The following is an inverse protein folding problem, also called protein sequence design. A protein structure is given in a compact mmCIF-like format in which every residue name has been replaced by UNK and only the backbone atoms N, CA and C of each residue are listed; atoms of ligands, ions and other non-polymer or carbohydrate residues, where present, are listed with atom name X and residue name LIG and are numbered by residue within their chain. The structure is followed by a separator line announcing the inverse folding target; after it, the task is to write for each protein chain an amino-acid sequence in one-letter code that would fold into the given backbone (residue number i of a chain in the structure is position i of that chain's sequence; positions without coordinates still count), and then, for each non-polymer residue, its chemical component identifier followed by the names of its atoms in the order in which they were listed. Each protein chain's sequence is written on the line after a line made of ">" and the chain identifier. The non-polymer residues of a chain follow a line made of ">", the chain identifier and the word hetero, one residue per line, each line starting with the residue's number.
data_IF_744945277466
#
_entry.id   IF_744945277466
#
_cell.length_a   1.000
_cell.length_b   1.000
_cell.length_c   1.000
_cell.angle_alpha   90.00
_cell.angle_beta   90.00
_cell.angle_gamma   90.00
#
_symmetry.space_group_name_H-M   'P 1'
#
loop_
_entity.id
_entity.type
_entity.pdbx_description
1 polymer ?
#
# COMPACT_ATOMS: atom_id res chain seq x y z
N UNK A 1 -12.14 12.79 2.66
CA UNK A 1 -13.33 13.11 3.76
C UNK A 1 -14.07 12.94 3.14
N UNK A 2 -15.23 13.85 2.19
CA UNK A 2 -16.63 13.24 1.10
C UNK A 2 -16.39 11.73 1.38
N UNK A 3 -15.78 11.08 0.71
CA UNK A 3 -15.81 9.83 0.09
C UNK A 3 -16.44 9.11 1.55
N UNK A 4 -15.49 9.49 2.89
CA UNK A 4 -15.64 8.53 4.14
C UNK A 4 -17.25 8.70 4.87
N UNK A 5 -17.30 10.09 4.50
CA UNK A 5 -18.39 10.81 4.87
C UNK A 5 -19.69 10.06 3.99
N UNK A 6 -19.70 9.80 3.07
CA UNK A 6 -20.95 9.66 2.27
C UNK A 6 -20.90 8.22 2.60
N UNK A 7 -19.88 7.37 3.07
CA UNK A 7 -19.80 5.94 3.54
C UNK A 7 -20.62 5.86 5.16
N UNK A 8 -20.69 7.04 5.35
CA UNK A 8 -22.16 7.17 6.92
C UNK A 8 -20.84 6.91 7.99
N UNK A 9 -19.41 7.12 7.92
CA UNK A 9 -18.16 6.80 8.75
C UNK A 9 -17.91 8.73 9.27
N UNK A 10 -18.33 8.66 10.32
CA UNK A 10 -17.25 9.79 10.92
C UNK A 10 -16.06 10.37 10.79
N UNK A 11 -16.24 11.93 10.54
CA UNK A 11 -14.68 12.14 10.06
C UNK A 11 -14.28 13.43 10.67
N UNK A 12 -13.09 13.47 11.35
CA UNK A 12 -12.90 14.90 11.57
C UNK A 12 -11.22 15.49 10.72
N UNK A 13 -11.21 16.63 10.54
CA UNK A 13 -9.69 17.10 10.88
C UNK A 13 -8.80 17.14 11.95
N UNK A 14 -7.67 16.39 12.17
CA UNK A 14 -6.83 16.07 13.39
C UNK A 14 -6.70 17.31 14.23
N UNK A 15 -6.67 18.37 13.41
CA UNK A 15 -6.78 19.53 13.95
C UNK A 15 -8.10 20.18 14.79
N UNK A 16 -8.85 20.11 14.08
CA UNK A 16 -10.37 20.40 14.95
C UNK A 16 -10.93 20.39 16.29
N UNK A 17 -9.63 19.26 16.60
CA UNK A 17 -9.91 19.20 18.20
C UNK A 17 -9.59 20.21 19.01
N UNK A 18 -8.73 21.31 18.54
CA UNK A 18 -7.73 22.61 18.89
C UNK A 18 -8.64 23.66 18.49
N UNK A 19 -8.99 24.35 18.93
CA UNK A 19 -9.52 25.98 18.85
C UNK A 19 -8.41 26.56 18.07
N UNK A 20 -8.67 27.85 17.81
CA UNK A 20 -7.71 28.42 17.35
C UNK A 20 -7.25 29.72 18.53
N UNK A 21 -8.17 29.47 19.41
CA UNK A 21 -7.39 30.33 20.64
C UNK A 21 -6.79 29.35 21.29
N UNK A 22 -7.19 28.20 21.53
CA UNK A 22 -6.29 27.49 22.63
C UNK A 22 -4.70 27.43 21.74
N UNK A 23 -4.76 27.25 20.79
CA UNK A 23 -3.65 27.32 19.75
C UNK A 23 -2.59 28.25 19.82
N UNK A 24 -3.30 29.07 20.25
CA UNK A 24 -2.29 30.49 20.44
C UNK A 24 -2.04 30.78 21.83
N UNK A 25 -2.59 29.89 22.84
CA UNK A 25 -2.09 29.73 24.06
C UNK A 25 -1.15 29.17 24.10
N UNK A 26 -1.23 27.59 24.10
CA UNK A 26 -0.01 26.22 23.53
C UNK A 26 1.15 27.08 22.91
N UNK A 27 0.83 27.76 22.27
CA UNK A 27 2.24 27.86 21.17
C UNK A 27 2.87 29.66 22.14
N UNK A 28 2.57 30.11 22.86
CA UNK A 28 2.79 31.25 24.17
C UNK A 28 3.59 30.32 24.94
N UNK A 29 2.49 29.57 25.61
CA UNK A 29 3.27 28.44 26.29
C UNK A 29 4.62 28.03 26.28
N UNK A 30 4.74 27.63 25.38
CA UNK A 30 6.09 27.51 24.11
C UNK A 30 7.84 28.06 24.12
N UNK A 31 6.85 29.20 24.56
CA UNK A 31 8.07 30.62 24.47
C UNK A 31 9.12 30.34 24.93
N UNK A 32 8.86 30.52 26.02
CA UNK A 32 9.71 30.35 27.55
C UNK A 32 11.46 29.14 26.96
N UNK A 33 10.25 28.15 26.98
CA UNK A 33 11.45 26.42 26.73
C UNK A 33 12.36 27.34 25.14
N UNK A 34 11.60 27.46 24.13
CA UNK A 34 11.88 27.89 22.86
C UNK A 34 13.12 29.07 22.87
N UNK A 35 12.49 29.70 23.60
CA UNK A 35 14.12 31.03 24.24
C UNK A 35 14.79 29.89 24.73
N UNK A 36 14.88 29.67 25.79
CA UNK A 36 15.62 28.33 26.34
C UNK A 36 16.78 27.56 25.45
N UNK A 37 15.69 26.62 24.72
CA UNK A 37 16.78 25.64 23.64
C UNK A 37 17.66 26.50 22.77
N UNK A 38 16.81 27.69 22.12
CA UNK A 38 17.79 28.73 20.97
C UNK A 38 19.29 28.81 22.32
N UNK A 39 18.77 29.54 23.13
CA UNK A 39 20.37 29.96 24.18
C UNK A 39 21.15 28.57 24.35
N UNK A 40 20.42 27.79 24.73
CA UNK A 40 21.83 26.37 24.83
C UNK A 40 22.02 26.01 23.39
N UNK A 41 21.26 25.86 22.59
CA UNK A 41 22.28 25.34 21.09
C UNK A 41 22.95 26.55 20.39
N UNK A 42 23.10 27.31 21.09
CA UNK A 42 24.24 28.51 20.93
C UNK A 42 25.02 28.42 21.52
N UNK A 43 25.32 27.88 22.78
CA UNK A 43 26.35 28.23 23.90
C UNK A 43 26.77 26.36 23.62
N UNK A 44 26.14 25.39 23.36
CA UNK A 44 26.62 24.03 22.92
C UNK A 44 27.79 23.66 22.58
N UNK A 45 28.91 23.26 23.13
CA UNK A 45 29.98 23.01 22.66
C UNK A 45 30.18 21.81 21.89
N UNK A 46 28.89 20.56 22.02
CA UNK A 46 28.90 19.48 21.91
C UNK A 46 28.35 19.43 20.03
N UNK A 47 27.69 20.48 20.03
CA UNK A 47 26.77 20.78 19.00
C UNK A 47 27.75 21.33 17.80
N UNK A 48 28.76 22.29 18.00
CA UNK A 48 29.78 22.71 17.43
C UNK A 48 30.93 21.30 16.92
N UNK A 49 30.99 20.29 18.04
CA UNK A 49 31.93 19.48 17.61
C UNK A 49 31.12 18.61 16.53
N UNK A 50 29.70 17.82 17.00
CA UNK A 50 29.11 17.35 16.07
C UNK A 50 29.13 17.40 14.90
N UNK A 51 29.08 19.03 14.92
CA UNK A 51 28.90 19.42 13.32
C UNK A 51 30.04 20.22 12.84
N UNK A 52 30.96 18.86 12.92
CA UNK A 52 32.37 18.80 12.40
C UNK A 52 32.34 17.44 11.30
N UNK A 53 32.98 17.58 10.24
CA UNK A 53 32.82 16.68 9.43
C UNK A 53 34.30 16.82 8.45
N UNK A 54 35.63 15.82 9.05
CA UNK A 54 36.81 15.81 8.46
C UNK A 54 37.06 17.46 8.87
N UNK A 55 37.28 18.55 7.58
CA UNK A 55 37.65 19.61 7.88
C UNK A 55 36.80 20.65 7.50
N UNK A 56 35.52 19.91 7.41
CA UNK A 56 34.20 20.59 7.00
C UNK A 56 33.63 21.22 8.57
N UNK A 57 33.14 22.21 8.46
CA UNK A 57 32.37 22.98 9.72
C UNK A 57 30.73 23.15 9.32
N UNK A 58 29.89 22.12 9.31
CA UNK A 58 28.45 21.54 9.42
C UNK A 58 27.56 23.15 10.02
N UNK A 59 28.25 23.43 11.09
CA UNK A 59 27.47 24.16 12.12
C UNK A 59 26.41 25.30 11.44
N UNK A 60 27.40 25.90 10.83
CA UNK A 60 26.35 27.38 10.05
C UNK A 60 25.61 26.58 9.34
N UNK A 61 25.20 25.88 8.44
CA UNK A 61 24.91 24.74 7.97
C UNK A 61 23.24 24.36 8.19
N UNK A 62 23.97 23.63 9.65
CA UNK A 62 22.62 22.91 10.33
C UNK A 62 21.65 23.28 11.21
N UNK A 63 22.91 25.05 11.56
CA UNK A 63 21.50 25.69 12.91
C UNK A 63 20.21 26.42 12.74
N UNK A 64 20.31 26.69 11.26
CA UNK A 64 19.07 27.15 10.83
C UNK A 64 18.01 25.62 10.54
N UNK A 65 18.26 24.93 10.70
CA UNK A 65 17.48 23.50 10.26
C UNK A 65 16.83 23.27 12.21
N UNK A 66 18.06 23.17 12.95
CA UNK A 66 18.22 23.32 14.35
C UNK A 66 17.16 24.13 15.43
N UNK A 67 17.18 25.11 14.88
CA UNK A 67 16.54 26.90 14.91
C UNK A 67 15.24 26.78 14.44
N UNK A 68 14.74 26.28 12.99
CA UNK A 68 13.46 25.62 12.71
C UNK A 68 12.75 24.64 13.64
N UNK A 69 13.89 23.46 14.10
CA UNK A 69 12.67 21.87 14.66
C UNK A 69 12.45 22.86 16.58
N UNK A 70 13.16 23.82 16.59
CA UNK A 70 12.99 24.37 18.01
C UNK A 70 11.54 25.03 17.65
N UNK A 71 11.55 26.14 16.63
CA UNK A 71 10.40 26.69 16.52
C UNK A 71 9.26 26.25 16.26
N UNK A 72 9.21 25.22 14.87
CA UNK A 72 8.65 24.74 14.04
C UNK A 72 7.81 23.54 15.08
N UNK A 73 9.00 22.07 14.58
CA UNK A 73 8.86 20.83 14.63
C UNK A 73 8.15 20.51 16.61
N UNK A 74 8.71 21.26 17.66
CA UNK A 74 8.13 21.33 18.89
C UNK A 74 6.65 21.79 18.99
N UNK A 75 6.69 22.76 18.25
CA UNK A 75 4.91 23.65 18.58
C UNK A 75 4.36 22.75 17.93
N UNK A 76 4.21 22.48 16.63
CA UNK A 76 3.58 21.29 15.45
C UNK A 76 3.17 20.01 16.55
N UNK A 77 4.87 19.20 17.23
CA UNK A 77 4.66 18.40 17.92
C UNK A 77 3.49 18.40 19.40
N UNK A 78 3.47 19.22 20.00
CA UNK A 78 3.14 19.86 21.37
C UNK A 78 1.00 19.84 20.56
N UNK A 79 0.84 20.61 19.82
CA UNK A 79 -0.19 20.83 18.86
C UNK A 79 -0.98 20.04 18.50
N UNK A 80 -0.07 18.33 18.06
CA UNK A 80 -0.76 17.52 17.82
C UNK A 80 -1.29 16.81 18.72
N UNK A 81 0.08 16.80 19.66
CA UNK A 81 -0.37 16.21 21.00
C UNK A 81 -1.52 16.39 21.66
N UNK A 82 -2.29 17.42 21.86
CA UNK A 82 -2.92 18.14 22.81
C UNK A 82 -4.48 17.33 21.36
N UNK A 83 -4.08 17.72 20.11
CA UNK A 83 -5.15 17.54 19.40
C UNK A 83 -6.07 15.76 19.80
N UNK A 84 -4.22 15.31 19.78
CA UNK A 84 -4.67 13.89 20.26
C UNK A 84 -5.57 13.32 21.32
N UNK A 85 -4.91 14.19 22.88
CA UNK A 85 -5.34 14.28 23.79
C UNK A 85 -7.20 14.78 23.97
N UNK A 86 -7.29 15.44 23.66
CA UNK A 86 -8.93 16.07 22.83
C UNK A 86 -9.63 15.10 22.33
N UNK A 87 -9.08 14.85 21.04
CA UNK A 87 -9.75 13.92 20.14
C UNK A 87 -10.29 12.57 21.44
N UNK A 88 -8.93 11.99 21.54
CA UNK A 88 -9.25 10.78 22.73
C UNK A 88 -10.39 10.93 24.00
N UNK A 89 -10.34 12.06 24.37
CA UNK A 89 -11.65 12.27 25.20
C UNK A 89 -12.70 12.35 24.59
N UNK A 90 -13.08 13.37 23.55
CA UNK A 90 -14.29 13.62 22.92
C UNK A 90 -14.88 11.70 22.43
N UNK A 91 -14.21 10.86 21.60
CA UNK A 91 -14.64 9.82 20.80
C UNK A 91 -14.26 8.64 21.78
N UNK A 92 -13.75 8.71 22.66
CA UNK A 92 -13.33 7.77 24.05
C UNK A 92 -13.55 6.71 22.89
N UNK A 93 -12.60 6.18 22.42
CA UNK A 93 -12.31 4.86 21.56
C UNK A 93 -11.74 4.11 22.41
N UNK A 94 -12.42 2.39 21.86
CA UNK A 94 -11.43 1.03 22.60
C UNK A 94 -10.43 0.80 22.06
N UNK A 95 -10.01 1.49 20.83
CA UNK A 95 -8.84 1.00 19.79
C UNK A 95 -8.58 2.21 19.04
N UNK A 96 -7.35 1.94 18.56
CA UNK A 96 -6.53 3.54 17.70
C UNK A 96 -6.11 2.51 16.47
N UNK A 97 -6.13 2.78 15.51
CA UNK A 97 -5.65 2.22 14.11
C UNK A 97 -4.97 3.23 13.41
N UNK A 98 -3.68 3.40 13.39
CA UNK A 98 -2.71 4.32 12.48
C UNK A 98 -2.44 3.69 11.18
N UNK A 99 -2.11 4.33 10.31
CA UNK A 99 -1.72 3.98 9.16
C UNK A 99 -0.11 3.86 8.84
N UNK A 100 0.49 5.02 9.67
CA UNK A 100 1.46 5.41 9.36
C UNK A 100 2.35 5.73 10.97
N UNK A 101 3.68 5.66 11.11
CA UNK A 101 4.29 5.83 12.12
C UNK A 101 5.24 7.36 11.70
N UNK A 102 4.96 7.68 10.48
CA UNK A 102 5.58 8.76 10.26
C UNK A 102 5.03 10.63 9.70
N UNK A 103 4.23 10.32 10.23
CA UNK A 103 3.39 10.91 10.33
C UNK A 103 2.88 11.71 12.05
N UNK A 104 2.77 13.21 12.01
CA UNK A 104 2.46 13.87 13.48
C UNK A 104 1.16 13.59 13.73
N UNK A 105 0.12 13.45 13.25
CA UNK A 105 -0.95 13.27 13.84
C UNK A 105 -1.29 11.90 14.19
N UNK A 106 -1.04 10.81 13.27
CA UNK A 106 -0.94 9.58 13.64
C UNK A 106 -0.02 9.32 14.79
N UNK A 107 1.82 9.29 14.95
CA UNK A 107 2.33 9.40 16.28
C UNK A 107 1.59 10.13 16.97
N UNK A 108 0.82 11.34 17.39
CA UNK A 108 0.95 11.87 18.66
C UNK A 108 -0.54 10.72 19.13
N UNK A 109 -1.51 10.20 17.87
CA UNK A 109 -2.64 9.26 18.29
C UNK A 109 -2.26 8.72 18.94
N UNK A 110 -1.27 7.92 18.32
CA UNK A 110 -0.93 6.34 19.04
C UNK A 110 0.40 6.83 20.11
N UNK A 111 0.97 7.24 20.19
CA UNK A 111 1.74 8.20 21.44
C UNK A 111 0.71 8.39 22.74
N UNK A 112 -0.45 9.13 22.62
CA UNK A 112 -1.44 9.32 23.78
C UNK A 112 -2.23 8.38 23.96
N UNK A 113 -2.71 7.65 23.04
CA UNK A 113 -3.42 6.39 23.48
C UNK A 113 -2.49 5.39 24.08
N UNK A 114 -1.65 5.03 23.54
CA UNK A 114 -0.18 4.75 24.82
C UNK A 114 -0.44 4.84 26.30
N UNK A 115 -0.36 6.39 25.71
CA UNK A 115 -0.54 6.30 27.74
C UNK A 115 -1.45 6.40 28.52
N UNK A 116 -2.60 6.30 27.83
CA UNK A 116 -3.79 5.78 28.58
C UNK A 116 -4.14 4.46 28.60
N UNK A 117 -3.53 3.72 28.07
CA UNK A 117 -3.86 2.18 27.79
C UNK A 117 -4.06 1.55 26.66
N UNK A 118 -4.83 1.97 26.06
CA UNK A 118 -5.85 2.38 24.82
C UNK A 118 -4.85 1.04 23.67
N UNK A 119 -5.73 0.38 23.42
CA UNK A 119 -5.05 -0.51 22.56
C UNK A 119 -4.73 0.27 21.04
N UNK A 120 -3.24 -0.24 20.53
CA UNK A 120 -2.90 0.73 19.37
C UNK A 120 -2.40 0.02 18.63
N UNK A 121 -2.67 0.20 17.17
CA UNK A 121 -2.36 -0.79 16.25
C UNK A 121 -1.99 0.48 15.03
N UNK A 122 -0.86 -0.79 14.09
CA UNK A 122 -0.48 0.26 13.38
C UNK A 122 -0.36 -0.89 11.66
N UNK A 123 -1.55 -0.57 10.98
CA UNK A 123 -1.48 -1.11 9.87
C UNK A 123 -0.18 -1.00 9.07
N UNK A 124 0.26 -2.05 8.36
CA UNK A 124 0.91 -1.70 7.49
C UNK A 124 1.23 -2.67 6.27
N UNK A 125 0.23 -1.51 5.39
CA UNK A 125 0.24 -2.32 4.22
C UNK A 125 0.67 -2.05 3.07
N UNK A 126 1.93 -0.85 3.05
CA UNK A 126 2.52 -0.74 1.62
C UNK A 126 4.06 -1.48 1.72
N UNK A 127 3.98 -2.93 2.10
CA UNK A 127 5.31 -3.26 2.45
C UNK A 127 5.50 -4.86 1.73
N UNK A 128 4.60 -5.06 0.89
CA UNK A 128 5.33 -6.75 0.26
C UNK A 128 6.22 -6.08 -0.27
N UNK A 129 7.29 -5.82 -0.39
CA UNK A 129 8.88 -5.33 -0.72
C UNK A 129 9.42 -4.54 -0.47
N UNK A 130 8.75 -3.34 0.93
CA UNK A 130 9.94 -2.52 1.00
C UNK A 130 11.29 -3.06 1.82
N UNK A 131 11.96 -2.55 1.08
CA UNK A 131 13.32 -2.88 2.21
C UNK A 131 13.72 -1.66 3.18
N UNK A 132 13.04 -0.79 3.29
CA UNK A 132 13.00 0.48 4.33
C UNK A 132 13.43 -0.32 5.95
N UNK A 133 14.69 -0.11 6.09
CA UNK A 133 14.96 -0.86 7.43
C UNK A 133 14.00 -0.23 8.62
N UNK A 134 13.32 -1.01 8.88
CA UNK A 134 12.03 -0.08 9.53
C UNK A 134 12.47 0.72 10.50
N UNK A 135 11.96 2.11 10.79
CA UNK A 135 12.36 2.97 11.58
C UNK A 135 11.23 2.70 12.78
N UNK A 136 12.29 2.09 13.94
CA UNK A 136 11.42 1.03 15.07
C UNK A 136 11.06 2.09 15.94
N UNK A 137 10.25 3.10 15.90
CA UNK A 137 9.41 3.34 16.40
C UNK A 137 8.49 2.75 16.74
N UNK A 138 8.41 2.52 18.09
CA UNK A 138 7.74 1.64 18.82
C UNK A 138 6.15 2.83 19.35
N UNK A 139 5.66 2.57 18.08
CA UNK A 139 4.57 4.02 18.48
C UNK A 139 3.00 2.98 19.01
N UNK A 140 3.03 1.63 18.94
CA UNK A 140 2.22 0.85 18.28
C UNK A 140 2.35 -0.40 19.47
N UNK A 141 1.27 -1.08 19.56
CA UNK A 141 1.43 -2.16 20.81
C UNK A 141 1.39 -3.39 20.05
N UNK A 142 0.83 -3.70 18.62
CA UNK A 142 0.63 -4.26 17.61
C UNK A 142 0.93 -3.60 16.56
N UNK A 143 1.81 -4.62 15.34
CA UNK A 143 1.89 -4.40 13.71
C UNK A 143 0.61 -5.28 13.00
N UNK A 144 0.19 -4.32 12.37
CA UNK A 144 -0.39 -5.53 11.31
C UNK A 144 0.04 -5.51 9.85
N UNK A 145 -0.27 -6.50 9.44
CA UNK A 145 0.23 -7.15 8.32
C UNK A 145 -0.52 -7.71 7.27
N UNK A 146 -0.10 -7.76 6.22
CA UNK A 146 -1.05 -8.28 4.56
C UNK A 146 -0.04 -9.97 4.49
N UNK A 147 0.55 -10.59 4.64
CA UNK A 147 1.10 -11.60 4.71
C UNK A 147 1.65 -12.41 5.53
N UNK A 148 2.76 -13.40 5.52
CA UNK A 148 3.20 -13.86 6.38
C UNK A 148 4.68 -13.88 5.62
N UNK A 149 5.01 -13.43 4.36
CA UNK A 149 6.61 -13.22 3.59
C UNK A 149 6.92 -12.15 4.47
N UNK A 150 5.99 -11.14 4.62
CA UNK A 150 6.00 -9.63 5.50
C UNK A 150 6.71 -9.94 6.87
N UNK A 151 5.58 -10.84 7.39
CA UNK A 151 6.12 -11.09 8.69
C UNK A 151 7.49 -11.52 9.01
N UNK A 152 8.14 -12.32 8.31
CA UNK A 152 9.65 -13.51 8.17
C UNK A 152 10.54 -11.84 7.82
N UNK A 153 10.30 -11.26 7.30
CA UNK A 153 11.48 -10.24 6.84
C UNK A 153 11.17 -9.36 7.84
N UNK A 154 10.38 -8.93 8.64
CA UNK A 154 10.45 -7.92 9.64
C UNK A 154 10.39 -8.92 11.05
N UNK A 155 10.68 -10.15 11.71
CA UNK A 155 11.83 -10.88 12.16
C UNK A 155 12.92 -10.95 11.96
N UNK A 156 12.96 -11.16 10.47
CA UNK A 156 14.84 -11.50 10.31
C UNK A 156 15.20 -9.75 10.57
N UNK A 157 14.92 -8.50 10.50
CA UNK A 157 14.94 -7.37 11.20
C UNK A 157 15.06 -7.07 12.71
N UNK A 158 14.46 -8.19 13.57
CA UNK A 158 14.62 -8.15 14.71
C UNK A 158 13.47 -7.41 15.58
N UNK A 159 12.10 -7.60 14.35
CA UNK A 159 10.87 -7.22 15.30
C UNK A 159 10.48 -8.77 16.15
N UNK A 160 10.27 -8.56 17.47
CA UNK A 160 9.64 -9.53 18.28
C UNK A 160 8.78 -9.90 17.54
N UNK A 161 8.46 -11.41 17.13
CA UNK A 161 6.91 -12.03 16.84
C UNK A 161 5.81 -11.79 17.47
N UNK A 162 6.18 -11.52 18.63
CA UNK A 162 4.61 -11.28 19.33
C UNK A 162 4.51 -9.86 18.98
N UNK A 163 4.98 -9.22 18.32
CA UNK A 163 4.23 -7.86 18.01
C UNK A 163 4.22 -7.65 16.34
N UNK A 164 3.54 -8.77 16.14
CA UNK A 164 3.51 -8.87 14.44
C UNK A 164 2.13 -9.84 14.42
N UNK A 165 0.73 -9.20 13.57
CA UNK A 165 0.10 -9.68 13.33
C UNK A 165 -0.37 -9.62 12.21
N UNK A 166 -0.47 -10.84 11.73
CA UNK A 166 -0.66 -11.15 10.13
C UNK A 166 -2.34 -10.67 9.93
N UNK A 167 -2.98 -9.54 9.29
CA UNK A 167 -4.42 -9.88 9.33
C UNK A 167 -5.13 -10.15 8.12
N UNK A 168 -4.12 -9.66 6.90
CA UNK A 168 -4.47 -9.47 5.66
C UNK A 168 -4.26 -8.38 5.06
N UNK A 169 -4.70 -8.33 3.58
CA UNK A 169 -4.96 -6.58 2.93
C UNK A 169 -6.61 -5.71 2.63
N UNK A 170 -6.72 -5.02 3.64
CA UNK A 170 -7.82 -4.17 3.62
C UNK A 170 -8.51 -3.99 2.08
N UNK A 171 -7.92 -3.40 0.85
CA UNK A 171 -8.41 -3.22 -0.63
C UNK A 171 -8.81 -4.40 -1.01
N UNK A 172 -7.57 -5.66 -0.70
CA UNK A 172 -8.37 -7.00 -1.63
C UNK A 172 -9.70 -7.56 -1.01
N UNK A 173 -9.95 -7.47 0.35
CA UNK A 173 -10.78 -7.84 1.45
C UNK A 173 -12.44 -6.88 1.26
N UNK A 174 -11.79 -5.49 0.61
CA UNK A 174 -13.15 -4.99 0.45
C UNK A 174 -13.48 -5.10 -1.00
N UNK A 175 -12.67 -5.32 -2.00
CA UNK A 175 -12.98 -6.13 -3.35
C UNK A 175 -13.93 -7.52 -2.74
N UNK A 176 -13.16 -8.54 -1.97
CA UNK A 176 -13.61 -9.60 -1.86
C UNK A 176 -15.32 -9.62 -1.45
N UNK A 177 -15.65 -8.64 -0.16
CA UNK A 177 -17.20 -8.45 -0.10
C UNK A 177 -17.98 -8.46 -1.01
N UNK A 178 -17.55 -7.34 -2.18
CA UNK A 178 -18.50 -7.63 -3.26
C UNK A 178 -18.69 -8.53 -4.10
N UNK A 179 -20.68 -8.79 -3.86
CA UNK A 179 -20.57 -9.36 -5.13
C UNK A 179 -19.98 -9.84 -6.49
N UNK A 180 -19.25 -10.33 -7.06
CA UNK A 180 -18.60 -10.36 -8.10
C UNK A 180 -19.17 -10.50 -9.49
N UNK A 181 -20.46 -10.74 -9.64
CA UNK A 181 -21.62 -10.74 -10.73
C UNK A 181 -21.91 -9.15 -10.94
N UNK A 182 -22.35 -8.65 -9.30
CA UNK A 182 -22.84 -6.96 -9.42
C UNK A 182 -21.44 -6.22 -9.82
N UNK A 183 -20.63 -6.44 -9.07
CA UNK A 183 -19.47 -5.63 -9.27
C UNK A 183 -19.10 -5.60 -11.04
N UNK A 184 -19.16 -6.59 -11.92
CA UNK A 184 -18.93 -7.09 -12.88
C UNK A 184 -19.79 -6.45 -13.92
N UNK A 185 -21.11 -6.71 -13.33
CA UNK A 185 -22.20 -5.90 -14.32
C UNK A 185 -21.92 -4.47 -14.13
N UNK A 186 -21.59 -3.55 -12.75
CA UNK A 186 -21.46 -2.09 -12.69
C UNK A 186 -19.82 -1.66 -13.55
N UNK A 187 -19.10 -2.49 -13.68
CA UNK A 187 -17.63 -2.33 -14.29
C UNK A 187 -17.89 -2.09 -15.61
N UNK A 188 -18.99 -3.29 -16.31
CA UNK A 188 -19.20 -3.07 -17.51
C UNK A 188 -19.97 -2.40 -18.05
N UNK A 189 -21.12 -1.73 -17.36
CA UNK A 189 -21.97 -0.79 -17.14
C UNK A 189 -20.75 0.56 -17.44
N UNK A 190 -20.02 1.16 -16.76
CA UNK A 190 -19.30 2.10 -16.45
C UNK A 190 -18.07 2.65 -17.47
N UNK A 191 -17.90 1.66 -17.98
CA UNK A 191 -16.36 1.29 -18.89
C UNK A 191 -17.12 1.19 -20.54
N UNK A 192 -18.70 0.90 -20.56
CA UNK A 192 -19.11 0.58 -21.72
C UNK A 192 -19.04 -0.65 -22.68
N UNK A 193 -18.78 -2.05 -21.69
CA UNK A 193 -17.90 -3.25 -22.42
C UNK A 193 -19.05 -3.59 -22.80
N UNK A 194 -18.97 -4.48 -24.12
CA UNK A 194 -19.77 -5.58 -24.18
C UNK A 194 -19.82 -6.93 -23.51
N UNK A 195 -21.21 -6.96 -22.96
CA UNK A 195 -22.02 -8.04 -21.95
C UNK A 195 -21.31 -9.53 -21.79
N UNK A 196 -21.32 -10.01 -23.23
CA UNK A 196 -21.28 -11.32 -23.95
C UNK A 196 -19.46 -11.38 -23.32
N UNK A 197 -18.64 -10.96 -23.68
CA UNK A 197 -17.22 -10.92 -24.00
C UNK A 197 -16.82 -10.76 -22.72
N UNK A 198 -15.52 -11.82 -22.29
CA UNK A 198 -14.63 -11.53 -20.92
C UNK A 198 -13.98 -10.69 -21.01
N UNK A 199 -13.79 -10.34 -19.78
CA UNK A 199 -12.94 -8.77 -19.86
C UNK A 199 -11.41 -9.63 -19.57
N UNK A 200 -10.28 -8.73 -19.88
CA UNK A 200 -8.87 -8.70 -19.71
C UNK A 200 -8.82 -7.34 -19.10
N UNK A 201 -7.72 -7.59 -17.82
CA UNK A 201 -7.36 -6.71 -17.52
C UNK A 201 -5.75 -6.71 -18.11
N UNK A 202 -5.40 -5.34 -18.23
CA UNK A 202 -3.54 -5.01 -19.16
C UNK A 202 -3.56 -4.19 -17.38
N UNK A 203 -2.25 -4.18 -17.09
CA UNK A 203 -1.79 -3.87 -16.08
C UNK A 203 -0.47 -2.75 -16.95
N UNK A 204 -0.53 -1.79 -16.78
CA UNK A 204 0.23 -1.00 -17.28
C UNK A 204 1.77 -0.64 -16.87
N UNK A 205 2.81 -0.61 -17.77
CA UNK A 205 4.34 -0.60 -17.03
C UNK A 205 4.93 0.48 -18.32
N UNK A 206 4.77 1.28 -17.26
CA UNK A 206 6.03 2.44 -17.07
C UNK A 206 7.21 2.84 -17.68
N UNK A 207 8.08 3.27 -18.18
CA UNK A 207 9.64 3.17 -18.54
C UNK A 207 10.33 3.42 -17.08
N UNK A 208 11.36 2.39 -16.84
CA UNK A 208 11.77 2.81 -15.35
C UNK A 208 13.47 2.08 -15.87
N UNK A 209 14.05 2.38 -14.75
CA UNK A 209 15.54 1.52 -14.73
C UNK A 209 15.98 0.26 -15.07
N UNK A 210 14.65 -0.54 -14.57
CA UNK A 210 14.30 -2.03 -15.15
C UNK A 210 13.62 -2.32 -16.67
N UNK A 211 13.26 -1.23 -16.90
CA UNK A 211 12.16 -1.54 -18.25
C UNK A 211 12.53 -0.48 -19.29
N UNK A 212 12.58 -0.58 -20.44
CA UNK A 212 12.89 0.45 -21.68
C UNK A 212 11.77 1.10 -22.61
N UNK A 213 11.90 2.34 -22.98
CA UNK A 213 10.76 2.57 -23.75
C UNK A 213 10.58 1.69 -24.94
N UNK A 214 11.38 0.42 -25.42
CA UNK A 214 11.33 -0.52 -26.48
C UNK A 214 10.84 -1.25 -25.93
N UNK A 215 10.96 -1.89 -24.78
CA UNK A 215 10.52 -3.11 -23.77
C UNK A 215 9.04 -2.59 -23.66
N UNK A 216 8.42 -1.55 -23.35
CA UNK A 216 6.80 -0.96 -23.54
C UNK A 216 6.75 -1.51 -24.47
N UNK A 217 7.13 -0.47 -25.60
CA UNK A 217 6.35 -0.75 -26.84
C UNK A 217 6.16 -2.06 -27.54
N UNK A 218 7.00 -3.04 -27.04
CA UNK A 218 6.93 -4.19 -27.32
C UNK A 218 6.08 -5.33 -26.33
N UNK A 219 6.03 -4.70 -25.02
CA UNK A 219 4.97 -5.31 -24.60
C UNK A 219 3.15 -4.59 -25.11
N UNK A 220 3.20 -3.09 -25.30
CA UNK A 220 1.57 -3.40 -25.73
C UNK A 220 1.10 -3.41 -27.11
N UNK A 221 2.41 -3.98 -28.30
CA UNK A 221 2.22 -4.18 -29.66
C UNK A 221 1.41 -6.02 -29.46
N UNK A 222 2.12 -6.68 -28.58
CA UNK A 222 2.38 -8.22 -28.55
C UNK A 222 0.96 -8.42 -27.85
N UNK A 223 0.68 -7.60 -26.61
CA UNK A 223 -1.01 -7.38 -26.20
C UNK A 223 -1.89 -7.00 -27.23
N UNK A 224 -1.45 -6.16 -28.22
CA UNK A 224 -2.49 -5.70 -28.84
C UNK A 224 -3.07 -6.55 -30.22
N UNK A 225 -1.83 -6.94 -30.88
CA UNK A 225 -1.51 -8.37 -31.39
C UNK A 225 -2.12 -9.66 -31.34
N UNK A 226 -2.73 -9.74 -29.64
CA UNK A 226 -2.91 -11.04 -29.37
C UNK A 226 -4.55 -10.64 -29.21
N UNK A 227 -4.69 -9.37 -28.72
CA UNK A 227 -6.38 -9.05 -28.75
C UNK A 227 -7.10 -9.34 -30.06
N UNK A 228 -6.21 -8.95 -31.25
CA UNK A 228 -6.98 -8.93 -32.74
C UNK A 228 -7.13 -10.53 -32.84
N UNK A 229 -6.15 -11.50 -32.47
CA UNK A 229 -6.16 -13.20 -32.47
C UNK A 229 -7.28 -13.35 -32.06
N UNK A 230 -7.69 -13.22 -31.05
CA UNK A 230 -8.13 -13.53 -29.71
C UNK A 230 -9.79 -13.60 -30.24
N UNK A 231 -10.04 -12.26 -30.81
CA UNK A 231 -11.02 -11.83 -31.20
C UNK A 231 -12.34 -11.45 -30.14
N UNK A 232 -12.99 -10.88 -29.86
CA UNK A 232 -14.30 -11.35 -29.07
C UNK A 232 -14.25 -10.66 -27.37
N UNK A 233 -12.82 -10.14 -27.05
CA UNK A 233 -13.16 -9.40 -25.60
C UNK A 233 -13.02 -8.43 -25.10
N UNK A 234 -13.14 -7.99 -24.08
CA UNK A 234 -12.83 -6.83 -23.39
C UNK A 234 -12.16 -6.52 -22.93
N UNK A 235 -11.24 -5.58 -23.10
CA UNK A 235 -10.05 -5.48 -22.78
C UNK A 235 -10.06 -3.85 -22.00
N UNK A 236 -9.43 -3.77 -20.62
CA UNK A 236 -9.14 -2.51 -19.67
C UNK A 236 -7.68 -2.46 -19.30
N UNK A 237 -7.11 -1.28 -19.57
CA UNK A 237 -5.48 -0.67 -19.38
C UNK A 237 -5.83 0.02 -18.25
N UNK A 238 -5.40 -0.96 -16.55
CA UNK A 238 -5.34 -0.13 -15.93
C UNK A 238 -3.74 0.43 -15.83
N UNK A 239 -3.88 2.06 -15.91
CA UNK A 239 -2.54 2.38 -15.89
C UNK A 239 -2.59 3.38 -14.27
N UNK A 240 -1.00 2.67 -14.66
CA UNK A 240 -0.13 3.54 -12.94
C UNK A 240 0.11 4.16 -12.60
N UNK A 241 -0.29 4.49 -11.19
CA UNK A 241 -0.38 6.09 -10.69
C UNK A 241 0.62 7.13 -11.28
N UNK A 242 1.93 6.60 -11.02
CA UNK A 242 2.85 7.08 -11.38
C UNK A 242 3.19 7.58 -13.25
N UNK A 243 2.67 6.83 -13.92
CA UNK A 243 2.27 6.94 -14.87
C UNK A 243 1.59 8.00 -15.90
N UNK A 244 1.89 8.73 -16.79
CA UNK A 244 1.17 9.98 -17.44
C UNK A 244 -0.03 9.46 -18.37
N UNK A 245 -1.15 9.57 -17.83
CA UNK A 245 -2.36 8.94 -18.89
C UNK A 245 -2.42 9.89 -20.28
N UNK A 246 -2.32 11.30 -20.22
CA UNK A 246 -2.33 11.38 -21.82
C UNK A 246 -1.08 11.10 -22.56
N UNK A 247 -0.02 10.71 -21.90
CA UNK A 247 1.11 10.33 -22.80
C UNK A 247 0.89 9.17 -23.14
N UNK A 248 0.60 8.35 -22.30
CA UNK A 248 -0.14 6.86 -22.67
C UNK A 248 -0.97 6.25 -23.87
N UNK A 249 -1.68 7.50 -23.34
CA UNK A 249 -3.13 7.15 -24.49
C UNK A 249 -2.53 7.80 -25.81
N UNK A 250 -1.47 8.10 -26.25
CA UNK A 250 -0.60 9.12 -27.56
C UNK A 250 0.12 7.84 -27.96
N UNK A 251 0.97 7.43 -26.86
CA UNK A 251 1.49 5.92 -27.33
C UNK A 251 0.66 4.73 -27.77
N UNK A 252 -0.19 4.72 -26.88
CA UNK A 252 -1.11 3.31 -27.45
C UNK A 252 -2.06 3.17 -28.99
N UNK A 253 -2.34 4.57 -29.19
CA UNK A 253 -2.81 4.80 -30.68
C UNK A 253 -1.54 4.77 -31.58
N UNK A 254 -0.18 5.47 -31.19
CA UNK A 254 0.76 5.12 -31.82
C UNK A 254 1.28 3.74 -32.75
N UNK A 255 1.08 3.14 -31.44
CA UNK A 255 1.38 1.26 -31.39
C UNK A 255 0.64 0.18 -31.94
N UNK A 256 -0.92 1.74 -32.83
CA UNK A 256 -2.01 0.70 -33.69
C UNK A 256 -2.81 0.03 -32.75
N UNK A 257 -2.76 0.72 -31.29
CA UNK A 257 -4.59 0.13 -30.38
C UNK A 257 -5.24 1.57 -30.39
N UNK A 258 -6.07 1.81 -31.12
CA UNK A 258 -7.00 2.89 -30.84
C UNK A 258 -8.40 3.54 -29.90
N UNK A 259 -8.55 1.98 -30.05
CA UNK A 259 -10.24 1.79 -29.06
C UNK A 259 -9.87 1.02 -27.71
N UNK A 260 -8.41 1.28 -27.33
CA UNK A 260 -8.05 1.21 -25.68
C UNK A 260 -8.76 1.67 -24.82
N UNK A 261 -9.51 0.81 -23.70
CA UNK A 261 -9.95 1.56 -22.57
C UNK A 261 -8.44 1.69 -21.09
N UNK A 262 -8.36 3.13 -21.46
CA UNK A 262 -7.60 3.21 -20.62
C UNK A 262 -7.91 4.06 -19.09
N UNK A 263 -7.89 3.34 -17.94
CA UNK A 263 -8.28 3.69 -16.44
C UNK A 263 -7.12 3.77 -15.67
N UNK A 264 -6.79 5.22 -15.18
CA UNK A 264 -5.95 5.46 -14.33
C UNK A 264 -6.65 5.48 -12.43
N UNK A 265 -7.27 6.08 -12.66
CA UNK A 265 -8.18 6.32 -10.93
C UNK A 265 -9.31 4.89 -10.95
N UNK A 266 -9.08 3.91 -10.64
CA UNK A 266 -9.93 3.10 -10.66
C UNK A 266 -9.31 1.86 -9.41
N UNK A 267 -9.89 1.11 -8.67
CA UNK A 267 -9.36 0.14 -7.28
C UNK A 267 -8.90 -0.93 -8.01
N UNK A 268 -7.84 -1.57 -8.79
CA UNK A 268 -7.32 -2.78 -9.02
C UNK A 268 -7.49 -3.59 -8.75
N UNK A 269 -7.76 -4.25 -7.36
CA UNK A 269 -8.35 -5.70 -7.11
C UNK A 269 -10.29 -5.60 -7.29
N UNK A 270 -11.23 -4.87 -7.48
CA UNK A 270 -12.60 -4.84 -7.91
C UNK A 270 -12.19 -5.13 -9.57
N UNK A 271 -11.11 -4.53 -10.42
CA UNK A 271 -10.76 -5.13 -11.59
C UNK A 271 -10.56 -6.54 -12.04
N UNK A 272 -9.40 -6.97 -10.82
CA UNK A 272 -8.91 -8.30 -10.69
C UNK A 272 -10.25 -9.15 -10.29
N UNK A 273 -11.48 -8.80 -9.19
CA UNK A 273 -12.44 -9.70 -9.23
C UNK A 273 -12.79 -9.52 -9.85
N UNK A 274 -13.29 -9.20 -10.93
CA UNK A 274 -14.24 -9.22 -11.77
C UNK A 274 -13.33 -9.73 -13.18
N UNK A 275 -12.53 -9.68 -13.84
CA UNK A 275 -11.37 -10.40 -14.97
C UNK A 275 -11.77 -11.62 -14.92
N UNK A 276 -11.73 -11.80 -16.47
CA UNK A 276 -11.29 -13.03 -16.61
C UNK A 276 -9.89 -13.97 -16.45
N UNK A 277 -9.16 -12.96 -16.88
CA UNK A 277 -7.57 -13.04 -16.65
C UNK A 277 -6.86 -11.26 -16.55
N UNK A 278 -6.15 -11.63 -16.47
CA UNK A 278 -4.54 -10.67 -15.79
C UNK A 278 -3.65 -10.49 -17.20
N UNK A 279 -3.07 -9.79 -17.55
CA UNK A 279 -2.08 -9.37 -18.60
C UNK A 279 -1.01 -8.18 -17.63
N UNK A 280 0.37 -9.02 -18.02
CA UNK A 280 0.89 -7.71 -17.07
C UNK A 280 2.71 -8.25 -17.20
N UNK A 281 3.68 -6.99 -17.34
CA UNK A 281 5.08 -7.60 -16.74
C UNK A 281 5.22 -8.36 -15.28
N UNK A 282 6.04 -8.75 -14.86
CA UNK A 282 5.92 -9.30 -13.26
C UNK A 282 6.22 -8.19 -12.76
N UNK A 283 5.30 -8.22 -11.72
CA UNK A 283 4.43 -7.10 -10.60
C UNK A 283 4.43 -7.83 -9.41
N UNK A 284 3.84 -6.92 -8.23
CA UNK A 284 3.28 -6.74 -7.27
C UNK A 284 1.82 -7.02 -7.18
N UNK A 285 1.39 -6.66 -8.33
CA UNK A 285 -0.62 -6.87 -9.01
C UNK A 285 -0.40 -8.14 -9.35
N UNK A 286 0.50 -9.24 -9.62
CA UNK A 286 0.47 -10.87 -10.62
C UNK A 286 0.00 -11.54 -9.05
N UNK A 287 0.96 -10.93 -7.91
CA UNK A 287 0.21 -11.53 -6.42
C UNK A 287 -1.09 -11.54 -6.06
N UNK A 288 -1.55 -9.93 -6.21
CA UNK A 288 -2.60 -9.23 -5.60
C UNK A 288 -3.50 -10.32 -6.68
N UNK A 289 -3.94 -10.31 -8.08
CA UNK A 289 -4.26 -10.98 -9.17
C UNK A 289 -4.90 -11.73 -8.91
N UNK A 290 -3.78 -13.14 -8.19
CA UNK A 290 -3.72 -14.14 -8.19
C UNK A 290 -4.59 -14.38 -6.62
N UNK A 291 -4.22 -13.47 -5.65
CA UNK A 291 -4.95 -13.51 -4.49
C UNK A 291 -6.53 -13.35 -4.79
N UNK A 292 -6.61 -12.48 -5.44
CA UNK A 292 -8.46 -12.41 -6.11
C UNK A 292 -9.21 -13.38 -7.10
N UNK A 293 -7.90 -14.50 -7.49
CA UNK A 293 -8.48 -15.48 -8.36
C UNK A 293 -8.41 -15.08 -9.47
N UNK A 294 -7.96 -14.18 -9.80
CA UNK A 294 -7.74 -13.50 -11.45
C UNK A 294 -6.42 -14.45 -11.87
N UNK A 295 -6.68 -15.22 -12.90
CA UNK A 295 -5.41 -15.88 -13.48
C UNK A 295 -4.89 -14.91 -14.34
N UNK A 296 -2.88 -15.48 -14.60
CA UNK A 296 -2.10 -13.93 -14.87
C UNK A 296 -1.45 -14.60 -15.75
N UNK A 297 -1.28 -13.69 -17.07
CA UNK A 297 -0.07 -13.94 -17.89
C UNK A 297 0.75 -13.20 -17.67
N UNK A 298 2.24 -13.32 -16.89
CA UNK A 298 3.33 -12.70 -17.46
C UNK A 298 3.61 -12.42 -19.17
N UNK A 299 3.93 -11.45 -19.32
CA UNK A 299 4.46 -11.07 -21.06
C UNK A 299 5.96 -10.67 -20.39
N UNK A 300 7.15 -11.36 -20.77
CA UNK A 300 8.12 -10.60 -20.08
C UNK A 300 9.47 -10.14 -21.00
N UNK A 301 10.30 -9.60 -21.75
CA UNK A 301 11.19 -9.69 -22.32
C UNK A 301 12.30 -11.13 -22.00
N UNK A 302 12.18 -11.43 -23.61
CA UNK A 302 13.27 -12.45 -23.80
C UNK A 302 14.86 -12.60 -22.91
N UNK A 303 14.86 -13.88 -22.39
CA UNK A 303 16.17 -13.74 -21.91
C UNK A 303 16.33 -13.03 -20.42
N UNK A 304 15.36 -12.00 -20.02
CA UNK A 304 15.81 -10.61 -18.96
C UNK A 304 14.91 -11.56 -18.00
N UNK A 305 15.81 -11.30 -16.87
CA UNK A 305 15.46 -11.54 -15.18
C UNK A 305 14.40 -10.39 -14.85
N UNK A 306 12.79 -10.75 -14.29
CA UNK A 306 12.41 -9.91 -13.84
C UNK A 306 11.79 -9.92 -12.18
N UNK A 307 12.42 -11.21 -11.94
CA UNK A 307 12.02 -12.00 -10.33
C UNK A 307 13.31 -11.23 -10.09
N UNK A 308 14.79 -11.64 -10.12
CA UNK A 308 15.94 -11.30 -9.38
C UNK A 308 15.94 -11.83 -8.10
N UNK A 309 16.17 -10.75 -7.40
CA UNK A 309 15.97 -10.19 -5.92
C UNK A 309 15.12 -9.77 -5.37
N UNK A 310 14.08 -8.87 -6.71
CA UNK A 310 13.42 -7.31 -6.34
C UNK A 310 11.72 -7.88 -6.53
N UNK A 311 11.53 -9.30 -6.90
CA UNK A 311 9.71 -9.70 -6.87
C UNK A 311 9.39 -11.09 -6.59
N UNK A 312 8.34 -11.58 -6.17
CA UNK A 312 8.41 -12.94 -6.35
C UNK A 312 8.45 -13.29 -7.28
N UNK A 313 9.25 -14.88 -6.86
CA UNK A 313 9.46 -15.95 -7.83
C UNK A 313 8.03 -16.96 -8.76
N UNK A 314 6.84 -15.67 -8.92
CA UNK A 314 5.76 -16.57 -9.67
C UNK A 314 5.92 -17.04 -10.82
N UNK A 315 6.81 -16.78 -12.00
CA UNK A 315 7.18 -16.92 -13.00
C UNK A 315 7.85 -18.43 -12.69
N UNK A 316 8.97 -18.23 -12.48
CA UNK A 316 9.79 -19.66 -12.29
C UNK A 316 9.31 -20.63 -11.63
N UNK A 317 8.40 -20.64 -10.60
CA UNK A 317 7.91 -21.15 -10.07
C UNK A 317 6.33 -21.29 -10.62
N UNK A 318 5.87 -21.08 -11.99
CA UNK A 318 4.89 -21.90 -12.92
C UNK A 318 3.65 -21.37 -12.10
N UNK A 319 3.20 -20.10 -11.33
CA UNK A 319 1.91 -19.82 -10.50
C UNK A 319 1.69 -18.77 -11.81
N UNK A 320 1.99 -18.46 -12.61
CA UNK A 320 1.16 -17.90 -14.01
C UNK A 320 1.97 -18.23 -15.08
N UNK A 321 0.97 -18.20 -15.78
CA UNK A 321 1.71 -18.43 -17.87
C UNK A 321 2.29 -17.30 -18.03
N UNK A 322 3.10 -17.89 -18.87
CA UNK A 322 4.67 -17.03 -19.26
C UNK A 322 4.11 -16.83 -21.02
N UNK A 323 4.77 -15.94 -21.19
CA UNK A 323 4.93 -15.56 -22.64
C UNK A 323 5.96 -14.37 -22.88
N UNK A 324 6.38 -14.62 -23.96
CA UNK A 324 7.40 -13.67 -24.62
C UNK A 324 6.82 -12.79 -25.14
N UNK A 325 7.39 -11.11 -24.59
CA UNK A 325 7.52 -9.84 -26.13
C UNK A 325 7.65 -10.62 -26.88
N UNK A 326 6.64 -10.39 -27.96
CA UNK A 326 7.18 -10.02 -29.67
C UNK A 326 5.85 -11.76 -30.08
N UNK A 327 5.66 -12.50 -29.38
CA UNK A 327 4.51 -13.23 -29.09
C UNK A 327 3.26 -13.71 -28.93
N UNK A 328 2.63 -12.95 -30.03
CA UNK A 328 1.28 -12.11 -29.77
C UNK A 328 0.13 -13.31 -30.29
N UNK A 329 0.63 -14.39 -31.02
CA UNK A 329 0.01 -15.77 -31.15
C UNK A 329 0.00 -16.50 -29.91
N UNK A 330 1.14 -16.91 -28.96
CA UNK A 330 1.34 -17.36 -27.84
C UNK A 330 0.61 -16.93 -26.67
N UNK A 331 0.54 -15.45 -26.56
CA UNK A 331 -0.20 -14.76 -25.88
C UNK A 331 -1.64 -15.02 -26.12
N UNK A 332 -2.02 -14.95 -27.81
CA UNK A 332 -3.46 -15.28 -27.58
C UNK A 332 -3.79 -16.24 -27.45
N UNK A 333 -3.47 -17.64 -27.52
CA UNK A 333 -3.34 -19.08 -26.77
C UNK A 333 -3.14 -19.34 -25.43
N UNK A 334 -2.82 -18.50 -25.00
CA UNK A 334 -2.63 -18.36 -23.73
C UNK A 334 -4.10 -17.62 -22.76
N UNK A 335 -4.39 -16.50 -23.56
CA UNK A 335 -5.62 -15.72 -22.94
C UNK A 335 -6.79 -17.11 -23.40
N UNK A 336 -7.12 -17.37 -24.86
CA UNK A 336 -7.97 -18.36 -24.90
C UNK A 336 -8.16 -19.49 -24.25
N UNK A 337 -7.06 -19.90 -23.39
CA UNK A 337 -7.18 -21.13 -22.69
C UNK A 337 -7.78 -20.24 -21.52
N UNK A 338 -7.64 -19.52 -20.79
CA UNK A 338 -8.13 -18.78 -19.15
C UNK A 338 -9.06 -18.20 -19.31
N UNK A 339 -9.09 -17.42 -20.46
CA UNK A 339 -10.71 -16.59 -20.55
C UNK A 339 -11.97 -17.67 -20.69
N UNK A 340 -12.07 -18.48 -21.12
CA UNK A 340 -12.97 -19.82 -20.90
C UNK A 340 -13.09 -20.44 -19.52
N UNK A 341 -13.99 -21.13 -18.69
CA UNK A 341 -14.18 -21.83 -17.97
C UNK A 341 -13.55 -23.64 -18.73
N UNK A 342 -12.63 -24.16 -17.47
CA UNK A 342 -11.71 -24.91 -17.98
C UNK A 342 -10.52 -25.54 -17.09
N UNK A 343 -10.23 -27.05 -17.81
CA UNK A 343 -9.10 -27.42 -16.91
C UNK A 343 -7.95 -26.36 -16.56
N UNK A 344 -7.08 -26.06 -17.53
CA UNK A 344 -6.36 -25.38 -17.93
C UNK A 344 -6.18 -24.01 -17.19
N UNK A 345 -7.72 -23.32 -16.84
CA UNK A 345 -7.66 -21.72 -15.99
C UNK A 345 -7.71 -22.56 -14.65
N UNK A 346 -8.52 -23.76 -14.52
CA UNK A 346 -8.52 -23.97 -13.03
C UNK A 346 -6.99 -24.44 -12.03
N UNK A 347 -6.54 -25.21 -12.69
CA UNK A 347 -4.99 -25.42 -12.50
C UNK A 347 -4.28 -24.29 -12.54
N UNK A 348 -3.88 -23.46 -13.30
CA UNK A 348 -3.21 -22.24 -13.05
C UNK A 348 -3.80 -21.27 -12.01
N UNK A 349 -5.16 -21.32 -11.89
CA UNK A 349 -5.77 -20.68 -10.78
C UNK A 349 -5.03 -21.20 -9.38
N UNK A 350 -5.29 -22.16 -8.70
CA UNK A 350 -4.72 -23.14 -8.11
C UNK A 350 -3.41 -23.21 -7.57
N UNK A 351 -2.47 -23.33 -8.79
CA UNK A 351 -1.46 -22.82 -8.42
C UNK A 351 -0.72 -21.02 -8.00
N UNK A 352 -2.15 -20.38 -9.08
CA UNK A 352 -1.85 -19.06 -8.31
C UNK A 352 -2.13 -18.53 -6.39
N UNK A 353 -3.26 -19.17 -6.49
CA UNK A 353 -4.05 -19.44 -5.20
C UNK A 353 -2.90 -19.83 -4.09
N UNK A 354 -2.04 -20.63 -4.35
CA UNK A 354 -1.36 -21.26 -3.42
C UNK A 354 -0.24 -20.68 -3.30
N UNK A 355 0.52 -20.16 -4.76
CA UNK A 355 1.66 -19.17 -4.53
C UNK A 355 1.47 -18.11 -3.77
N UNK A 356 0.52 -17.16 -3.87
CA UNK A 356 0.39 -15.94 -3.10
C UNK A 356 -0.40 -15.76 -2.18
N UNK A 357 -0.61 -16.87 -1.46
CA UNK A 357 -1.15 -17.16 -0.05
C UNK A 357 0.08 -16.80 0.68
N UNK A 358 1.65 -16.92 0.25
CA UNK A 358 2.65 -16.79 1.28
C UNK A 358 2.64 -15.17 1.15
N UNK A 359 2.44 -14.68 0.41
CA UNK A 359 2.59 -13.12 0.21
C UNK A 359 1.60 -12.35 1.20
N UNK A 360 0.47 -12.88 0.45
CA UNK A 360 -0.85 -12.29 1.14
C UNK A 360 -1.80 -13.21 1.47
N UNK A 361 -2.00 -12.55 2.79
CA UNK A 361 -2.86 -13.67 4.04
C UNK A 361 -4.20 -14.19 3.24
N UNK A 362 -4.82 -15.44 2.91
CA UNK A 362 -5.96 -15.66 2.14
C UNK A 362 -7.33 -14.32 1.85
N UNK A 363 -7.80 -13.87 0.96
CA UNK A 363 -8.51 -13.09 0.53
C UNK A 363 -9.85 -13.35 1.07
N UNK A 364 -10.66 -14.15 2.28
CA UNK A 364 -11.42 -14.88 2.76
C UNK A 364 -13.11 -13.83 3.29
N UNK A 365 -12.54 -12.53 3.47
CA UNK A 365 -13.66 -11.39 3.50
C UNK A 365 -13.59 -11.39 5.20
N UNK A 366 -12.86 -12.21 5.87
CA UNK A 366 -12.93 -11.97 7.40
C UNK A 366 -11.79 -10.97 7.88
N UNK A 367 -11.72 -10.12 7.54
CA UNK A 367 -10.23 -9.50 7.71
C UNK A 367 -11.20 -8.24 8.88
N UNK A 368 -12.26 -7.96 9.22
CA UNK A 368 -12.88 -6.92 10.50
C UNK A 368 -12.54 -8.29 11.61
N UNK A 369 -13.34 -9.18 11.24
CA UNK A 369 -12.96 -10.16 12.42
C UNK A 369 -11.75 -10.49 12.67
N UNK A 370 -10.86 -10.52 12.41
CA UNK A 370 -8.76 -10.54 12.56
C UNK A 370 -9.06 -9.82 13.16
N UNK A 371 -8.91 -8.01 12.83
CA UNK A 371 -9.18 -7.26 13.43
C UNK A 371 -9.55 -6.52 14.88
N UNK A 372 -10.79 -7.32 15.05
CA UNK A 372 -11.41 -7.66 16.54
C UNK A 372 -10.66 -8.21 17.44
N UNK A 373 -9.92 -9.20 16.90
CA UNK A 373 -9.52 -10.44 17.19
C UNK A 373 -8.53 -9.57 17.93
N UNK A 374 -7.61 -9.25 17.28
CA UNK A 374 -6.39 -8.33 17.78
C UNK A 374 -6.18 -7.49 18.62
N UNK A 375 -7.52 -6.74 18.48
CA UNK A 375 -8.16 -5.56 19.83
C UNK A 375 -8.08 -5.96 21.17
N UNK A 376 -8.65 -6.87 21.29
CA UNK A 376 -9.05 -8.31 22.17
C UNK A 376 -7.94 -8.64 23.42
N UNK A 377 -6.79 -9.40 21.74
CA UNK A 377 -5.43 -10.06 22.03
C UNK A 377 -4.78 -8.52 23.16
N UNK A 378 -4.87 -7.59 22.42
CA UNK A 378 -4.10 -6.36 22.84
C UNK A 378 -4.32 -6.05 24.55
N UNK A 379 -5.91 -5.79 24.22
CA UNK A 379 -6.50 -5.57 25.69
C UNK A 379 -6.15 -6.43 27.10
N UNK A 380 -5.82 -7.48 26.73
CA UNK A 380 -5.96 -8.52 27.56
C UNK A 380 -4.17 -8.60 27.89
N UNK A 381 -3.18 -8.32 26.83
CA UNK A 381 -2.17 -8.47 27.47
C UNK A 381 -2.02 -6.67 28.00
N UNK A 382 -2.51 -5.81 28.04
CA UNK A 382 -2.11 -4.36 28.68
C UNK A 382 -3.00 -4.30 30.34
N UNK A 383 -4.04 -5.24 30.50
CA UNK A 383 -4.55 -5.50 31.35
C UNK A 383 -3.56 -6.47 32.52
N UNK A 384 -3.40 -7.46 31.73
CA UNK A 384 -2.32 -7.98 32.66
C UNK A 384 -0.71 -7.41 32.84
N UNK A 385 -0.22 -6.51 31.70
CA UNK A 385 0.90 -5.74 32.67
C UNK A 385 0.52 -5.04 33.90
N UNK A 386 -0.96 -4.11 33.60
CA UNK A 386 -1.42 -3.36 34.43
C UNK A 386 -1.78 -3.93 36.04
N UNK A 387 -1.70 -5.65 36.10
CA UNK A 387 -1.60 -6.24 37.13
C UNK A 387 -0.44 -6.82 37.70
N UNK A 388 0.63 -7.00 37.16
CA UNK A 388 1.85 -6.91 37.77
C UNK A 388 2.82 -5.83 38.17
N UNK A 389 2.44 -4.92 37.53
CA UNK A 389 3.13 -3.77 38.22
C UNK A 389 2.26 -2.77 39.34
N UNK A 390 1.01 -3.47 39.83
CA UNK A 390 0.87 -3.02 40.91
C UNK A 390 1.35 -3.76 41.93
N UNK A 391 1.88 -3.77 43.23
CA UNK A 391 2.52 -3.90 43.85
C UNK A 391 0.94 -4.59 45.10
#
# INVERSE_FOLDING_TARGET
>A
MKRVEAAGVPCAYFMNYVSPVDARRIVRELWPLQRRLRRRLKADPEYESLSRHGSVRLAKILRPFAVDAINQSLVISRLYLESARRALDALSPDAVVIASDRRYAERALALVARARSIPTLLFWGSSLLSRDRINTFDVADRLLLIGDDVRAAMVEQGIEPRRLTVVGDPRSNVARLEDRTVLRERIFTEFELAPDRPLVVLVSKYVSVLFSPEEKEAFYRTVAGAVDRLGQVNVVIKVHPNERLPLLRDQVREWGWRDAILIQSYDIHRLFRAADAAVMVTSMAGVEAMAMECPVVAVQTPGKDFEGDYMPAYVSEAAVARVDMGDADGLAAALAGLVSEGPTRDALMARGRTFAARYLHPVDGRLTERLVGVVAEVEAELGARASVERP
#
